data_IF_500666212427
#
_entry.id   IF_500666212427
#
_cell.length_a   1.000
_cell.length_b   1.000
_cell.length_c   1.000
_cell.angle_alpha   90.00
_cell.angle_beta   90.00
_cell.angle_gamma   90.00
#
_symmetry.space_group_name_H-M   'P 1'
#
loop_
_entity.id
_entity.type
_entity.pdbx_description
1 polymer ?
#
# COMPACT_ATOMS: atom_id res chain seq x y z
N UNK A 1 -0.66 -23.40 -0.16
CA UNK A 1 -1.85 -23.29 -0.32
C UNK A 1 -2.18 -24.20 1.85
N UNK A 2 -1.04 -23.82 2.65
CA UNK A 2 -1.02 -23.59 3.95
C UNK A 2 -1.30 -22.46 4.77
N UNK A 3 -1.13 -21.16 4.43
CA UNK A 3 -1.69 -19.80 4.91
C UNK A 3 -2.50 -19.84 5.05
N UNK A 4 -4.13 -20.03 4.59
CA UNK A 4 -5.25 -19.49 4.40
C UNK A 4 -5.82 -20.65 5.84
N UNK A 5 -5.03 -22.35 5.95
CA UNK A 5 -6.12 -22.81 6.70
C UNK A 5 -5.33 -22.34 8.20
N UNK A 6 -4.08 -22.06 8.22
CA UNK A 6 -3.33 -21.40 9.53
C UNK A 6 -4.58 -20.18 10.06
N UNK A 7 -4.78 -19.36 9.08
CA UNK A 7 -5.38 -18.40 9.45
C UNK A 7 -6.86 -18.40 10.20
N UNK A 8 -7.54 -19.32 9.39
CA UNK A 8 -9.01 -19.67 9.38
C UNK A 8 -8.72 -20.27 11.25
N UNK A 9 -8.17 -21.48 11.23
CA UNK A 9 -8.05 -22.13 12.44
C UNK A 9 -7.89 -20.98 13.75
N UNK A 10 -6.69 -19.93 13.33
CA UNK A 10 -6.85 -19.18 14.69
C UNK A 10 -8.10 -17.87 14.93
N UNK A 11 -8.56 -17.62 13.99
CA UNK A 11 -9.43 -16.97 13.75
C UNK A 11 -10.32 -17.84 14.68
N UNK A 12 -11.01 -18.90 14.07
CA UNK A 12 -12.25 -19.99 14.74
C UNK A 12 -11.66 -19.97 16.43
N UNK A 13 -9.73 -20.48 16.88
CA UNK A 13 -9.75 -20.47 18.34
C UNK A 13 -10.12 -18.74 19.20
N UNK A 14 -9.63 -17.76 18.31
CA UNK A 14 -10.17 -16.46 19.09
C UNK A 14 -11.20 -16.09 18.99
N UNK A 15 -12.54 -16.42 17.81
CA UNK A 15 -13.94 -16.80 18.36
C UNK A 15 -14.18 -17.94 19.05
N UNK A 16 -13.50 -18.22 19.84
CA UNK A 16 -14.19 -18.85 20.95
C UNK A 16 -15.43 -20.15 20.37
N UNK A 17 -15.67 -20.36 19.04
CA UNK A 17 -16.59 -21.13 19.42
C UNK A 17 -18.17 -20.15 18.37
N UNK A 18 -17.65 -18.81 18.73
CA UNK A 18 -19.55 -18.33 18.02
C UNK A 18 -19.62 -18.51 16.66
N UNK A 19 -20.26 -19.14 16.19
CA UNK A 19 -21.16 -19.43 14.98
C UNK A 19 -21.33 -18.03 14.32
N UNK A 20 -20.80 -17.35 13.98
CA UNK A 20 -20.35 -16.03 12.75
C UNK A 20 -18.65 -15.70 13.48
N UNK A 21 -17.65 -15.50 12.73
CA UNK A 21 -16.45 -14.91 13.25
C UNK A 21 -16.84 -13.50 12.21
N UNK A 22 -16.43 -12.54 13.22
CA UNK A 22 -16.42 -10.93 12.88
C UNK A 22 -14.81 -10.69 12.72
N UNK A 23 -14.90 -9.40 11.97
CA UNK A 23 -13.54 -8.88 12.12
C UNK A 23 -12.60 -8.61 12.74
N UNK A 24 -13.26 -8.17 14.04
CA UNK A 24 -12.85 -8.70 15.42
C UNK A 24 -11.34 -9.68 16.22
N UNK A 25 -12.52 -11.32 15.36
CA UNK A 25 -11.89 -12.12 16.03
C UNK A 25 -10.44 -12.63 14.76
N UNK A 26 -10.28 -11.89 13.78
CA UNK A 26 -9.32 -12.26 13.05
C UNK A 26 -7.91 -11.73 13.21
N UNK A 27 -6.89 -12.22 13.62
CA UNK A 27 -5.60 -12.39 13.75
C UNK A 27 -5.34 -10.59 12.99
N UNK A 28 -4.39 -9.99 14.19
CA UNK A 28 -4.27 -8.26 14.02
C UNK A 28 -3.37 -8.09 12.88
N UNK A 29 -2.39 -8.76 12.14
CA UNK A 29 -1.69 -8.46 10.66
C UNK A 29 -2.94 -8.71 9.73
N UNK A 30 -4.19 -9.36 9.57
CA UNK A 30 -5.38 -9.51 8.83
C UNK A 30 -6.34 -8.40 9.08
N UNK A 31 -6.53 -8.01 10.40
CA UNK A 31 -7.63 -6.44 10.39
C UNK A 31 -6.42 -5.14 9.98
N UNK A 32 -5.12 -5.38 10.32
CA UNK A 32 -4.42 -3.94 9.77
C UNK A 32 -4.63 -4.37 7.81
N UNK A 33 -4.49 -5.48 7.55
CA UNK A 33 -4.80 -5.65 6.05
C UNK A 33 -6.53 -5.07 5.92
N UNK A 34 -7.38 -5.15 6.31
CA UNK A 34 -8.49 -4.53 6.07
C UNK A 34 -8.42 -2.88 6.91
N UNK A 35 -7.57 -2.72 7.47
CA UNK A 35 -7.86 -1.06 7.56
C UNK A 35 -7.42 -0.46 6.85
N UNK A 36 -6.30 -0.66 5.96
CA UNK A 36 -5.40 -0.17 4.64
C UNK A 36 -6.93 0.59 3.80
N UNK A 37 -7.98 0.15 3.51
CA UNK A 37 -9.79 0.98 2.89
C UNK A 37 -10.46 2.11 3.21
N UNK A 38 -10.27 2.14 4.58
CA UNK A 38 -10.57 3.45 5.34
C UNK A 38 -9.91 4.32 4.23
N UNK A 39 -10.31 5.49 3.67
CA UNK A 39 -10.30 6.97 3.12
C UNK A 39 -9.81 7.82 3.95
N UNK A 40 -8.39 7.76 4.04
CA UNK A 40 -7.67 8.77 5.23
C UNK A 40 -7.23 10.26 4.05
N UNK A 41 -7.72 10.97 4.66
CA UNK A 41 -7.46 12.28 4.02
C UNK A 41 -5.92 12.57 4.46
N UNK A 42 -5.49 12.46 3.04
CA UNK A 42 -3.90 12.97 2.89
C UNK A 42 -3.80 14.30 1.80
N UNK A 43 -2.55 14.86 1.90
CA UNK A 43 -2.74 16.02 1.19
C UNK A 43 -2.23 15.54 -0.14
N UNK A 44 -2.91 16.42 -1.23
CA UNK A 44 -2.40 15.90 -2.72
C UNK A 44 -0.88 15.49 -2.58
N UNK A 45 -0.25 16.31 -1.90
CA UNK A 45 1.47 16.17 -2.15
C UNK A 45 2.11 15.28 -1.68
N UNK A 46 1.54 14.47 -0.39
CA UNK A 46 2.12 13.04 -0.27
C UNK A 46 1.68 11.92 -0.98
N UNK A 47 -0.34 12.05 -1.52
CA UNK A 47 -0.48 11.32 -2.18
C UNK A 47 0.66 11.17 -3.65
N UNK A 48 0.87 12.51 -4.18
CA UNK A 48 1.76 12.36 -5.75
C UNK A 48 2.76 11.82 -5.06
N UNK A 49 3.82 12.18 -4.14
CA UNK A 49 5.10 11.88 -3.62
C UNK A 49 5.07 10.06 -3.19
N UNK A 50 4.21 9.71 -3.15
CA UNK A 50 4.31 8.37 -2.36
C UNK A 50 3.87 7.37 -3.93
N UNK A 51 3.12 7.91 -5.09
CA UNK A 51 2.64 7.87 -6.37
C UNK A 51 4.17 7.85 -6.89
N UNK A 52 4.75 8.61 -7.16
CA UNK A 52 5.61 8.92 -7.98
C UNK A 52 7.26 8.30 -7.46
N UNK A 53 7.25 8.04 -6.05
CA UNK A 53 8.07 6.89 -5.17
C UNK A 53 7.79 5.50 -5.46
N UNK A 54 6.79 5.20 -6.03
CA UNK A 54 6.01 3.82 -6.17
C UNK A 54 6.11 3.67 -7.47
N UNK A 55 6.17 4.13 -8.77
CA UNK A 55 6.49 4.54 -9.76
C UNK A 55 8.31 4.00 -10.37
N UNK A 56 8.91 5.17 -9.83
CA UNK A 56 10.24 4.81 -9.96
C UNK A 56 10.71 3.70 -9.19
N UNK A 57 10.25 3.25 -7.93
CA UNK A 57 10.52 1.67 -7.90
C UNK A 57 10.11 0.60 -9.29
N UNK A 58 8.94 0.79 -8.93
CA UNK A 58 8.49 -0.24 -10.09
C UNK A 58 9.05 -0.31 -11.86
N UNK A 59 9.92 0.88 -11.99
CA UNK A 59 10.37 0.89 -13.12
C UNK A 59 11.88 0.85 -12.77
N UNK A 60 12.44 0.66 -11.80
CA UNK A 60 14.13 0.45 -11.56
C UNK A 60 14.62 1.65 -11.30
N UNK A 61 14.12 3.01 -11.13
CA UNK A 61 14.78 4.16 -11.02
C UNK A 61 14.69 4.63 -12.41
N UNK A 62 13.88 4.02 -13.76
CA UNK A 62 14.16 4.90 -14.86
C UNK A 62 12.94 5.57 -14.84
N UNK A 63 13.65 7.30 -14.78
CA UNK A 63 13.07 8.29 -15.21
C UNK A 63 12.33 8.49 -16.21
N UNK A 64 12.74 8.05 -17.31
CA UNK A 64 11.64 8.40 -18.75
C UNK A 64 10.66 7.27 -18.70
N UNK A 65 10.49 5.88 -18.47
CA UNK A 65 9.07 5.33 -18.55
C UNK A 65 8.49 5.59 -17.58
N UNK A 66 9.04 6.20 -16.26
CA UNK A 66 8.39 6.40 -14.83
C UNK A 66 7.51 7.61 -15.22
N UNK A 67 8.04 8.79 -15.92
CA UNK A 67 7.25 10.11 -16.34
C UNK A 67 6.43 9.75 -17.41
N UNK A 68 6.61 8.62 -18.65
CA UNK A 68 5.26 8.39 -18.97
C UNK A 68 4.64 7.81 -18.43
N UNK A 69 4.61 6.73 -17.60
CA UNK A 69 3.78 5.81 -17.08
C UNK A 69 2.40 7.17 -16.36
N UNK A 70 3.53 8.09 -15.85
CA UNK A 70 3.21 9.35 -14.53
C UNK A 70 2.15 10.22 -15.44
N UNK A 71 2.34 10.44 -16.57
CA UNK A 71 1.69 11.30 -17.76
C UNK A 71 2.39 12.58 -17.77
N UNK A 72 3.65 12.58 -17.45
CA UNK A 72 4.20 14.04 -16.88
C UNK A 72 5.75 14.04 -17.48
N UNK A 73 5.99 15.22 -18.20
CA UNK A 73 7.47 15.47 -18.58
C UNK A 73 8.47 15.03 -18.17
N UNK A 74 9.36 14.41 -18.20
CA UNK A 74 10.90 13.98 -17.68
C UNK A 74 11.03 15.26 -16.48
N UNK A 75 11.07 16.27 -17.45
CA UNK A 75 11.64 17.75 -16.58
C UNK A 75 10.83 17.42 -15.05
N UNK A 76 9.44 17.54 -15.25
CA UNK A 76 8.69 17.36 -13.91
C UNK A 76 8.67 17.00 -13.14
N UNK A 77 9.01 15.88 -13.82
CA UNK A 77 9.41 13.93 -12.48
C UNK A 77 11.05 14.88 -11.46
N UNK A 78 11.53 15.17 -12.65
CA UNK A 78 13.24 15.43 -12.09
C UNK A 78 13.10 16.58 -10.66
N UNK A 79 11.98 17.72 -11.38
CA UNK A 79 11.82 18.58 -10.03
C UNK A 79 10.78 18.06 -8.75
N UNK A 80 9.86 17.26 -9.41
CA UNK A 80 9.52 16.48 -8.08
C UNK A 80 10.20 15.39 -7.05
N UNK A 81 11.24 14.91 -8.24
CA UNK A 81 11.93 14.03 -6.96
C UNK A 81 13.18 14.72 -6.01
N UNK A 82 13.33 15.99 -6.72
CA UNK A 82 14.41 17.13 -6.06
C UNK A 82 13.42 17.78 -4.91
N UNK A 83 12.50 18.33 -5.11
CA UNK A 83 11.76 18.90 -4.33
C UNK A 83 10.92 17.79 -3.18
N UNK A 84 11.02 16.48 -3.03
CA UNK A 84 10.20 15.90 -1.89
C UNK A 84 11.79 14.71 -1.95
N UNK A 85 13.14 15.50 -1.89
CA UNK A 85 13.54 14.95 -1.39
C UNK A 85 13.89 12.94 -1.87
N UNK A 86 13.65 12.76 -2.88
CA UNK A 86 13.51 11.00 -2.98
C UNK A 86 14.90 11.07 -3.45
N UNK A 87 15.63 9.86 -3.26
CA UNK A 87 16.99 9.46 -3.21
C UNK A 87 16.65 7.99 -3.67
N UNK A 88 16.73 7.46 -4.73
CA UNK A 88 16.28 6.49 -5.80
C UNK A 88 17.55 5.90 -6.98
#
# INVERSE_FOLDING_TARGET
>A
MREMRNVLERAMILARGVGQIGVEDLPADLRRAGAERRHQPLALAEVERVHIEKTLKFHGGNRTRSAQELGISRATLINKIKSYGLDL
#
